data_IF_016156754268
#
_entry.id   IF_016156754268
#
_cell.length_a   1.000
_cell.length_b   1.000
_cell.length_c   1.000
_cell.angle_alpha   90.00
_cell.angle_beta   90.00
_cell.angle_gamma   90.00
#
_symmetry.space_group_name_H-M   'P 1'
#
loop_
_entity.id
_entity.type
_entity.pdbx_description
1 polymer ?
#
# COMPACT_ATOMS: atom_id res chain seq x y z
N UNK A 1 -28.39 1.25 8.91
CA UNK A 1 -27.90 3.09 8.85
C UNK A 1 -26.59 1.82 8.51
N UNK A 2 -26.12 1.94 7.32
CA UNK A 2 -24.78 1.43 6.70
C UNK A 2 -24.35 3.04 6.58
N UNK A 3 -23.68 3.33 6.28
CA UNK A 3 -22.79 4.44 5.71
C UNK A 3 -21.74 5.43 6.74
N UNK A 4 -21.00 5.62 6.56
CA UNK A 4 -20.04 6.65 7.25
C UNK A 4 -20.58 7.99 7.49
N UNK A 5 -20.95 8.35 8.67
CA UNK A 5 -21.38 9.43 9.28
C UNK A 5 -20.46 10.83 8.48
N UNK A 6 -20.64 11.67 8.05
CA UNK A 6 -20.03 12.55 7.62
C UNK A 6 -18.67 13.34 8.22
N UNK A 7 -19.06 13.12 9.90
CA UNK A 7 -18.01 12.74 11.01
C UNK A 7 -17.01 12.60 10.89
N UNK A 8 -17.49 10.93 10.21
CA UNK A 8 -16.55 9.92 10.41
C UNK A 8 -15.57 10.09 9.61
N UNK A 9 -16.11 10.57 7.71
CA UNK A 9 -15.42 10.53 6.58
C UNK A 9 -14.70 12.29 6.99
N UNK A 10 -15.02 12.87 7.41
CA UNK A 10 -14.02 14.44 8.01
C UNK A 10 -12.79 13.77 8.69
N UNK A 11 -13.06 12.75 9.98
CA UNK A 11 -12.19 12.24 10.74
C UNK A 11 -10.93 11.42 10.22
N UNK A 12 -11.97 10.99 9.00
CA UNK A 12 -10.67 9.75 8.25
C UNK A 12 -9.54 10.88 7.28
N UNK A 13 -10.61 11.72 6.92
CA UNK A 13 -9.41 12.51 6.05
C UNK A 13 -8.45 13.53 6.80
N UNK A 14 -9.15 13.87 7.66
CA UNK A 14 -7.90 14.68 8.37
C UNK A 14 -6.89 13.89 9.43
N UNK A 15 -7.11 12.72 9.71
CA UNK A 15 -6.06 11.41 10.06
C UNK A 15 -5.45 10.96 8.60
N UNK A 16 -5.78 10.93 7.44
CA UNK A 16 -4.81 10.56 6.46
C UNK A 16 -4.17 11.82 5.87
N UNK A 17 -4.82 13.43 6.02
CA UNK A 17 -3.90 14.39 6.15
C UNK A 17 -2.54 14.21 6.98
N UNK A 18 -2.76 14.09 8.22
CA UNK A 18 -1.93 14.04 8.78
C UNK A 18 -0.94 13.32 8.67
N UNK A 19 -1.38 11.46 8.97
CA UNK A 19 -0.48 10.56 8.18
C UNK A 19 0.56 10.97 6.69
N UNK A 20 0.22 11.71 5.76
CA UNK A 20 0.71 11.94 4.69
C UNK A 20 1.58 12.75 4.68
N UNK A 21 1.50 13.90 5.93
CA UNK A 21 2.36 14.89 6.38
C UNK A 21 3.96 14.28 7.16
N UNK A 22 3.07 13.45 7.74
CA UNK A 22 4.23 12.53 8.54
C UNK A 22 5.27 11.79 7.60
N UNK A 23 4.48 11.11 6.64
CA UNK A 23 5.23 10.07 5.94
C UNK A 23 6.18 11.26 4.72
N UNK A 24 6.05 12.58 4.55
CA UNK A 24 6.88 13.59 3.94
C UNK A 24 7.76 13.66 4.69
N UNK A 25 7.78 13.56 5.73
CA UNK A 25 8.75 14.44 6.44
C UNK A 25 9.96 12.96 7.33
N UNK A 26 9.64 12.10 6.93
CA UNK A 26 10.42 10.53 6.60
C UNK A 26 10.06 9.78 7.77
N UNK A 27 8.98 9.67 8.64
CA UNK A 27 8.27 9.24 9.90
C UNK A 27 7.39 8.09 9.40
N UNK A 28 8.19 7.32 8.75
CA UNK A 28 7.19 6.16 8.36
C UNK A 28 7.27 5.52 10.05
N UNK A 29 6.03 4.58 9.99
CA UNK A 29 5.87 3.82 10.92
C UNK A 29 6.43 2.50 10.83
N UNK A 30 6.74 2.09 12.20
CA UNK A 30 7.54 0.56 11.87
C UNK A 30 6.70 0.04 12.75
N UNK A 31 6.22 -1.31 12.19
CA UNK A 31 5.28 -3.18 13.03
C UNK A 31 5.94 -3.93 12.58
N UNK A 32 5.70 -4.68 14.10
CA UNK A 32 5.86 -6.08 14.39
C UNK A 32 5.34 -6.85 12.78
N UNK A 33 6.17 -7.78 12.63
CA UNK A 33 5.20 -8.94 12.21
C UNK A 33 6.12 -10.16 12.62
N UNK A 34 4.91 -11.23 11.85
CA UNK A 34 5.78 -11.91 12.46
C UNK A 34 6.08 -13.24 10.88
N UNK A 35 6.02 -12.73 9.55
CA UNK A 35 6.13 -12.74 8.72
C UNK A 35 7.80 -12.67 8.15
N UNK A 36 8.43 -13.42 7.68
CA UNK A 36 9.49 -13.09 7.61
C UNK A 36 9.91 -12.31 6.38
N UNK A 37 10.56 -11.89 6.76
CA UNK A 37 11.12 -10.27 5.51
C UNK A 37 12.86 -10.57 5.17
N UNK A 38 12.73 -9.63 4.16
CA UNK A 38 14.07 -9.71 2.92
C UNK A 38 14.97 -8.70 4.14
N UNK A 39 16.16 -9.25 4.28
CA UNK A 39 17.11 -8.54 5.08
C UNK A 39 17.27 -7.18 4.43
N UNK A 40 16.76 -6.22 5.52
CA UNK A 40 17.34 -4.83 5.09
C UNK A 40 16.04 -4.24 5.17
N UNK A 41 14.79 -5.40 4.55
CA UNK A 41 13.09 -4.92 4.55
C UNK A 41 12.36 -4.43 6.36
N UNK A 42 11.84 -3.62 6.10
CA UNK A 42 10.98 -3.26 7.32
C UNK A 42 8.92 -3.34 6.54
N UNK A 43 8.56 -3.85 7.62
CA UNK A 43 7.23 -3.47 7.78
C UNK A 43 6.58 -2.51 8.32
N UNK A 44 5.83 -1.62 7.25
CA UNK A 44 4.92 -0.49 7.90
C UNK A 44 3.53 -0.88 8.13
N UNK A 45 2.44 -1.69 7.49
CA UNK A 45 1.36 -1.98 7.70
C UNK A 45 1.14 -3.21 7.25
N UNK A 46 0.45 -3.19 8.38
CA UNK A 46 -0.62 -4.90 8.57
C UNK A 46 -1.87 -5.11 8.78
N UNK A 47 -2.58 -5.98 8.20
CA UNK A 47 -3.98 -5.84 9.12
C UNK A 47 -4.46 -6.98 7.64
N UNK A 48 -5.25 -7.34 8.63
CA UNK A 48 -6.08 -8.43 7.71
C UNK A 48 -7.03 -8.05 6.96
N UNK A 49 -7.31 -8.48 6.26
CA UNK A 49 -7.94 -8.55 4.54
C UNK A 49 -8.65 -9.60 3.73
N UNK A 50 -9.61 -9.20 3.37
CA UNK A 50 -10.29 -10.17 2.15
C UNK A 50 -10.18 -9.45 0.75
N UNK A 51 -9.21 -10.53 0.17
CA UNK A 51 -8.68 -9.93 -1.27
C UNK A 51 -9.42 -11.17 -2.21
N UNK A 52 -9.77 -10.60 -2.81
CA UNK A 52 -11.01 -11.19 -4.35
C UNK A 52 -12.11 -10.06 -4.08
N UNK A 53 -13.17 -10.49 -4.86
CA UNK A 53 -14.65 -10.22 -4.62
C UNK A 53 -15.77 -10.98 -5.16
N UNK A 54 -15.23 -12.12 -5.21
CA UNK A 54 -16.11 -13.56 -5.46
C UNK A 54 -15.97 -14.80 -4.33
N UNK A 55 -16.67 -15.59 -4.80
CA UNK A 55 -16.82 -16.96 -3.99
C UNK A 55 -15.62 -17.41 -3.51
N UNK A 56 -14.38 -17.36 -4.58
CA UNK A 56 -12.93 -17.56 -4.46
C UNK A 56 -12.21 -16.93 -3.75
N UNK A 57 -12.63 -15.55 -2.75
CA UNK A 57 -11.97 -14.86 -1.91
C UNK A 57 -11.22 -15.04 -1.10
N UNK A 58 -10.04 -14.77 -0.45
CA UNK A 58 -8.89 -15.30 0.04
C UNK A 58 -9.09 -14.62 1.38
N UNK A 59 -8.81 -14.63 2.57
CA UNK A 59 -8.49 -14.51 3.89
C UNK A 59 -7.07 -14.94 4.22
N UNK A 60 -6.63 -13.76 4.71
CA UNK A 60 -5.60 -13.75 5.43
C UNK A 60 -5.04 -12.26 5.66
N UNK A 61 -3.88 -11.50 5.30
CA UNK A 61 -3.46 -10.22 5.79
C UNK A 61 -2.11 -9.48 4.46
N UNK A 62 -2.50 -8.28 4.69
CA UNK A 62 -1.81 -7.59 3.67
C UNK A 62 -0.22 -7.17 4.46
N UNK A 63 0.56 -6.84 4.15
CA UNK A 63 1.79 -6.39 4.47
C UNK A 63 2.17 -5.55 3.52
N UNK A 64 2.14 -4.09 4.07
CA UNK A 64 3.25 -2.88 3.45
C UNK A 64 4.50 -2.97 3.98
N UNK A 65 5.50 -3.25 3.45
CA UNK A 65 7.38 -3.53 3.99
C UNK A 65 7.61 -2.22 2.33
N UNK A 66 8.98 -1.74 2.98
CA UNK A 66 9.78 -1.22 2.43
C UNK A 66 10.06 -1.04 0.46
N UNK A 67 10.04 -3.04 0.53
CA UNK A 67 10.14 -2.95 -0.37
C UNK A 67 8.87 -3.74 -1.04
N UNK A 68 7.84 -4.24 -0.97
CA UNK A 68 6.83 -5.15 -1.06
C UNK A 68 5.17 -4.59 -0.75
N UNK A 69 4.62 -4.61 -1.58
CA UNK A 69 2.95 -5.25 -1.09
C UNK A 69 3.16 -6.69 -1.11
N UNK A 70 2.56 -7.42 -0.16
CA UNK A 70 2.85 -8.75 0.09
C UNK A 70 1.02 -8.70 0.88
N UNK A 71 0.62 -10.11 0.01
CA UNK A 71 -0.81 -10.55 0.58
C UNK A 71 -0.37 -12.02 1.26
N UNK A 72 -0.86 -12.45 2.04
CA UNK A 72 -0.57 -13.76 3.17
C UNK A 72 -1.64 -14.25 3.47
N UNK A 73 -1.92 -15.42 2.65
CA UNK A 73 -3.52 -16.26 2.90
C UNK A 73 -3.01 -17.33 2.63
N UNK A 74 -4.13 -18.13 2.04
CA UNK A 74 -3.92 -19.61 1.08
C UNK A 74 -3.28 -19.69 -0.20
N UNK A 75 -3.27 -18.67 -0.52
CA UNK A 75 -2.25 -18.06 -1.69
C UNK A 75 -1.42 -17.04 -0.98
N UNK A 76 0.18 -16.64 -1.84
CA UNK A 76 0.55 -15.32 -1.42
C UNK A 76 0.73 -14.52 -2.46
N UNK A 77 0.99 -13.21 -2.52
CA UNK A 77 1.36 -12.56 -3.74
C UNK A 77 1.83 -11.60 -3.23
N UNK A 78 3.04 -11.16 -3.86
CA UNK A 78 4.10 -10.36 -4.21
C UNK A 78 3.74 -9.30 -4.96
N UNK A 79 4.30 -7.85 -4.67
CA UNK A 79 3.99 -6.84 -5.95
C UNK A 79 5.10 -5.87 -5.47
N UNK A 80 5.94 -5.67 -6.38
CA UNK A 80 6.48 -4.21 -6.21
C UNK A 80 6.02 -2.92 -5.76
N UNK A 81 6.99 -2.07 -5.34
CA UNK A 81 6.32 -1.03 -5.68
C UNK A 81 6.37 -0.06 -6.49
N UNK A 82 7.25 -0.43 -7.62
CA UNK A 82 7.48 0.36 -9.04
C UNK A 82 6.30 -0.57 -9.63
N UNK A 83 5.70 -1.74 -9.55
CA UNK A 83 4.81 -2.65 -10.74
C UNK A 83 3.56 -1.96 -10.14
N UNK A 84 3.22 -1.04 -9.42
CA UNK A 84 1.92 -0.10 -8.66
C UNK A 84 1.98 1.22 -9.74
N UNK A 85 0.61 1.00 -9.97
CA UNK A 85 0.42 2.18 -11.16
C UNK A 85 -0.72 3.59 -9.86
N UNK A 86 -0.99 2.58 -9.23
CA UNK A 86 -2.28 3.90 -8.24
C UNK A 86 -2.75 2.61 -7.05
N UNK A 87 -2.77 3.64 -6.11
CA UNK A 87 -3.12 3.07 -4.95
C UNK A 87 -5.16 3.81 -4.77
N UNK A 88 -5.90 3.40 -4.34
CA UNK A 88 -6.94 4.26 -3.86
C UNK A 88 -7.69 3.72 -2.97
N UNK A 89 -8.59 4.38 -1.77
CA UNK A 89 -9.44 3.58 -1.26
C UNK A 89 -10.67 3.79 -1.59
N UNK A 90 -11.27 3.06 -1.79
CA UNK A 90 -13.26 2.95 -1.95
C UNK A 90 -13.54 2.36 -0.85
N UNK A 91 -14.43 3.16 0.04
CA UNK A 91 -14.34 2.27 1.15
C UNK A 91 -13.95 1.82 2.14
N UNK A 92 -13.73 0.37 2.40
CA UNK A 92 -13.10 -0.40 3.05
C UNK A 92 -12.03 -1.25 2.55
N UNK A 93 -12.19 -0.46 1.37
CA UNK A 93 -11.50 -1.49 0.46
C UNK A 93 -9.99 -0.57 -0.10
N UNK A 94 -8.91 -0.77 -0.25
CA UNK A 94 -7.93 -1.11 -1.15
C UNK A 94 -7.86 -1.39 -2.28
N UNK A 95 -8.22 -0.69 -3.42
CA UNK A 95 -7.53 -1.24 -4.32
C UNK A 95 -6.40 -0.40 -5.28
N UNK A 96 -5.50 -1.31 -5.33
CA UNK A 96 -4.26 -1.61 -6.44
C UNK A 96 -4.28 -1.72 -7.69
N UNK A 97 -3.63 -0.66 -8.49
CA UNK A 97 -3.78 -0.75 -10.30
C UNK A 97 -2.31 -0.65 -10.42
N UNK A 98 -2.40 -1.72 -11.16
CA UNK A 98 -0.84 -2.34 -11.87
C UNK A 98 -0.02 -1.87 -12.91
N UNK A 99 0.80 -1.49 -13.17
CA UNK A 99 1.34 -0.63 -14.54
C UNK A 99 1.40 -1.65 -15.60
N UNK A 100 1.25 -2.63 -15.71
CA UNK A 100 1.36 -3.55 -17.19
C UNK A 100 0.37 -4.32 -16.97
N UNK A 101 -0.79 -4.21 -16.34
CA UNK A 101 -1.58 -4.91 -16.43
C UNK A 101 -3.05 -3.84 -15.82
N UNK A 102 -4.48 -4.42 -16.43
CA UNK A 102 -5.51 -3.92 -16.42
C UNK A 102 -6.40 -4.62 -15.09
N UNK A 103 -5.48 -5.52 -14.72
CA UNK A 103 -6.07 -6.41 -13.18
C UNK A 103 -6.12 -5.42 -11.93
N UNK A 104 -6.86 -5.45 -11.28
CA UNK A 104 -7.31 -4.17 -10.55
C UNK A 104 -7.10 -5.50 -8.84
N UNK A 105 -6.08 -5.50 -8.28
CA UNK A 105 -6.12 -6.09 -6.46
C UNK A 105 -6.94 -5.37 -5.86
N UNK A 106 -8.00 -5.57 -5.06
CA UNK A 106 -8.77 -6.04 -4.13
C UNK A 106 -8.80 -6.03 -2.93
N UNK A 107 -8.22 -5.41 -1.67
CA UNK A 107 -8.10 -5.82 -0.49
C UNK A 107 -9.45 -5.31 0.45
N UNK A 108 -10.49 -5.82 0.89
CA UNK A 108 -11.06 -5.79 1.49
C UNK A 108 -10.40 -5.47 3.64
N UNK A 109 -10.53 -4.42 3.90
CA UNK A 109 -10.00 -4.30 5.34
C UNK A 109 -11.31 -4.27 6.25
N UNK A 110 -10.79 -4.38 7.54
CA UNK A 110 -11.85 -4.23 8.75
C UNK A 110 -12.59 -3.09 8.98
N UNK A 111 -12.25 -2.01 8.37
CA UNK A 111 -12.77 -0.88 8.67
C UNK A 111 -12.46 0.09 7.36
N UNK A 112 -13.21 1.26 7.57
CA UNK A 112 -12.61 2.37 6.62
C UNK A 112 -11.55 3.32 6.75
N UNK A 113 -11.28 3.26 8.00
CA UNK A 113 -10.02 3.67 8.50
C UNK A 113 -8.54 3.26 8.84
N UNK A 114 -8.90 1.36 8.79
CA UNK A 114 -7.65 1.20 8.40
C UNK A 114 -7.47 0.91 6.65
N UNK A 115 -8.52 0.81 5.73
CA UNK A 115 -8.18 1.00 4.51
C UNK A 115 -7.47 2.61 4.51
N UNK A 116 -8.01 3.22 4.15
CA UNK A 116 -7.63 4.81 4.84
C UNK A 116 -5.83 4.69 4.91
N UNK A 117 -5.41 4.60 6.37
CA UNK A 117 -4.42 4.30 6.71
C UNK A 117 -3.38 3.48 5.60
N UNK A 118 -3.78 2.62 5.57
CA UNK A 118 -3.09 1.38 4.47
C UNK A 118 -3.00 2.33 3.35
N UNK A 119 -3.79 3.16 2.22
CA UNK A 119 -3.73 3.52 1.58
C UNK A 119 -3.06 4.48 1.08
N UNK A 120 -2.73 5.50 1.97
CA UNK A 120 -1.85 6.75 2.81
C UNK A 120 -0.75 5.79 2.40
N UNK A 121 -0.48 4.51 3.11
CA UNK A 121 0.95 4.22 3.56
C UNK A 121 1.62 3.97 1.84
N UNK A 122 0.91 2.94 1.28
CA UNK A 122 0.71 2.40 0.10
C UNK A 122 0.97 3.49 -1.14
N UNK A 123 0.41 4.88 -1.00
CA UNK A 123 0.55 5.59 -1.87
C UNK A 123 1.92 6.25 -1.62
N UNK A 124 2.45 5.97 -0.46
CA UNK A 124 3.62 7.28 -0.42
C UNK A 124 4.87 6.16 -0.57
N UNK A 125 4.82 4.81 -0.36
CA UNK A 125 5.73 3.81 -0.80
C UNK A 125 5.82 3.77 -2.24
N UNK A 126 4.50 3.93 -3.09
CA UNK A 126 4.67 3.31 -4.48
C UNK A 126 5.73 4.91 -4.76
N UNK A 127 4.99 5.99 -4.65
CA UNK A 127 5.78 7.10 -5.24
C UNK A 127 7.38 7.30 -5.09
N UNK A 128 7.84 7.03 -3.84
CA UNK A 128 9.28 7.25 -3.58
C UNK A 128 9.72 5.80 -4.39
N UNK A 129 8.95 5.03 -4.99
CA UNK A 129 9.80 3.85 -5.74
C UNK A 129 9.78 4.49 -7.05
N UNK A 130 8.63 5.88 -7.55
CA UNK A 130 8.84 5.97 -8.71
C UNK A 130 9.99 7.32 -8.74
N UNK A 131 10.18 7.95 -7.58
CA UNK A 131 10.88 9.03 -7.42
C UNK A 131 12.37 8.73 -7.69
N UNK A 132 12.47 7.15 -6.93
CA UNK A 132 14.27 6.69 -7.00
C UNK A 132 14.10 6.17 -8.40
N UNK A 133 13.22 5.78 -8.53
CA UNK A 133 13.46 4.95 -10.18
C UNK A 133 14.04 5.93 -10.95
N UNK A 134 13.58 7.26 -11.12
CA UNK A 134 13.58 8.05 -11.83
C UNK A 134 15.15 8.59 -11.79
N UNK A 135 15.42 8.68 -10.28
CA UNK A 135 16.87 9.18 -10.68
C UNK A 135 17.43 7.67 -10.82
N UNK A 136 17.41 6.93 -10.49
CA UNK A 136 18.42 5.81 -11.14
C UNK A 136 18.72 5.84 -12.41
N UNK A 137 17.65 6.12 -13.62
CA UNK A 137 17.48 6.40 -14.56
C UNK A 137 17.99 7.23 -15.02
N UNK A 138 18.21 8.33 -15.03
CA UNK A 138 18.77 9.55 -15.03
C UNK A 138 20.52 9.11 -14.70
N UNK A 139 20.76 9.02 -13.63
CA UNK A 139 22.30 8.50 -13.30
C UNK A 139 22.77 7.38 -14.60
N UNK A 140 22.10 6.29 -15.01
CA UNK A 140 22.55 5.31 -15.45
C UNK A 140 22.35 5.53 -17.01
N UNK A 141 21.39 6.88 -17.42
CA UNK A 141 21.84 7.69 -18.52
C UNK A 141 22.87 8.20 -18.99
N UNK A 142 23.09 9.05 -17.79
CA UNK A 142 24.57 10.23 -18.08
C UNK A 142 26.07 9.00 -17.86
N UNK A 143 25.64 8.03 -17.03
CA UNK A 143 27.01 6.58 -17.24
C UNK A 143 26.54 6.71 -18.57
N UNK A 144 26.11 6.45 -19.60
CA UNK A 144 26.02 5.38 -20.62
C UNK A 144 26.34 6.50 -21.67
N UNK A 145 26.42 7.74 -21.34
CA UNK A 145 27.30 8.71 -22.14
C UNK A 145 28.65 8.90 -22.14
N UNK A 146 29.37 8.02 -21.41
CA UNK A 146 30.67 8.49 -20.76
C UNK A 146 31.17 7.19 -21.69
#
# INVERSE_FOLDING_TARGET
MNGSHPSDEAAIALESSELANQLRRGDLPVVNTQDPLAPGDQCHFVTPVRFGRRRSDQYGHVLLTSGWLKFRGTLDLSVTWSEIAEVQRAAREMVVSLQDSRRLLRFSCHSEAEAARGAVIAQHLAQSARVHTADLSASGFQQATL
#
